data_IF_486940750355
#
_entry.id   IF_486940750355
#
_cell.length_a   1.000
_cell.length_b   1.000
_cell.length_c   1.000
_cell.angle_alpha   90.00
_cell.angle_beta   90.00
_cell.angle_gamma   90.00
#
_symmetry.space_group_name_H-M   'P 1'
#
loop_
_entity.id
_entity.type
_entity.pdbx_description
1 polymer ?
#
# COMPACT_ATOMS: atom_id res chain seq x y z
N UNK A 1 12.30 -18.88 5.90
CA UNK A 1 12.02 -19.50 4.85
C UNK A 1 11.04 -19.11 4.30
N UNK A 2 10.86 -18.76 3.35
CA UNK A 2 9.41 -18.04 2.34
C UNK A 2 8.38 -19.51 2.23
N UNK A 3 7.50 -19.38 2.77
CA UNK A 3 6.18 -20.33 2.77
C UNK A 3 5.63 -20.16 1.04
N UNK A 4 4.98 -21.02 0.49
CA UNK A 4 4.26 -21.09 -1.15
C UNK A 4 3.12 -21.95 -1.06
N UNK A 5 2.19 -20.45 -1.09
CA UNK A 5 0.59 -21.07 -0.74
C UNK A 5 0.23 -20.15 -2.79
N UNK A 6 -0.27 -21.79 -3.41
CA UNK A 6 -0.93 -21.34 -4.49
C UNK A 6 -2.36 -21.09 -4.59
N UNK A 7 -3.15 -19.94 -4.93
CA UNK A 7 -4.34 -20.12 -4.29
C UNK A 7 -5.44 -20.11 -5.73
N UNK A 8 -4.73 -20.05 -6.58
CA UNK A 8 -5.01 -20.69 -8.15
C UNK A 8 -4.04 -21.28 -8.75
N UNK A 9 -4.19 -21.85 -10.15
CA UNK A 9 -3.23 -22.23 -11.13
C UNK A 9 -2.46 -21.26 -11.26
N UNK A 10 -0.92 -21.43 -10.82
CA UNK A 10 0.18 -20.39 -11.49
C UNK A 10 -0.06 -18.82 -10.56
N UNK A 11 -0.86 -18.80 -9.60
CA UNK A 11 -0.97 -17.43 -8.97
C UNK A 11 -1.31 -18.03 -7.60
N UNK A 12 0.29 -17.79 -6.82
CA UNK A 12 0.75 -17.78 -5.67
C UNK A 12 1.01 -16.42 -4.48
N UNK A 13 1.03 -16.99 -3.92
CA UNK A 13 1.26 -15.87 -2.45
C UNK A 13 2.66 -16.43 -1.68
N UNK A 14 3.62 -15.28 -1.71
CA UNK A 14 4.73 -16.08 -1.18
C UNK A 14 5.26 -15.61 0.17
N UNK A 15 4.92 -15.90 1.07
CA UNK A 15 4.92 -15.11 2.41
C UNK A 15 6.25 -15.65 3.43
N UNK A 16 7.05 -14.09 3.91
CA UNK A 16 7.78 -14.41 4.81
C UNK A 16 7.59 -14.44 6.42
N UNK A 17 8.56 -14.86 6.88
CA UNK A 17 8.51 -14.50 8.75
C UNK A 17 8.83 -12.76 8.83
N UNK A 18 9.51 -12.22 8.19
CA UNK A 18 9.58 -10.91 8.65
C UNK A 18 8.62 -9.82 8.20
N UNK A 19 7.97 -9.40 8.86
CA UNK A 19 6.87 -8.24 9.11
C UNK A 19 5.48 -9.30 8.39
N UNK A 20 5.71 -10.76 8.83
CA UNK A 20 4.88 -11.89 7.56
C UNK A 20 4.01 -11.31 5.77
N UNK A 21 5.29 -10.37 5.37
CA UNK A 21 5.23 -10.18 3.89
C UNK A 21 4.66 -10.98 3.19
N UNK A 22 3.74 -10.83 2.33
CA UNK A 22 2.99 -11.36 1.37
C UNK A 22 3.48 -10.89 0.25
N UNK A 23 4.36 -11.63 -0.62
CA UNK A 23 4.70 -11.02 -2.29
C UNK A 23 3.99 -12.02 -2.65
N UNK A 24 3.46 -11.39 -3.81
CA UNK A 24 2.78 -12.29 -5.13
C UNK A 24 3.29 -12.81 -6.18
N UNK A 25 3.11 -14.07 -6.94
CA UNK A 25 3.71 -14.51 -7.87
C UNK A 25 2.77 -14.85 -8.87
N UNK A 26 2.64 -14.62 -9.97
CA UNK A 26 1.31 -14.42 -10.98
C UNK A 26 2.29 -15.33 -12.52
N UNK A 27 2.17 -16.66 -12.57
CA UNK A 27 2.52 -17.24 -13.87
C UNK A 27 2.17 -17.07 -15.16
N UNK A 28 2.90 -16.31 -16.16
CA UNK A 28 2.24 -16.21 -17.33
C UNK A 28 2.82 -17.41 -18.38
N UNK A 29 3.02 -17.31 -19.89
CA UNK A 29 3.20 -18.21 -20.83
C UNK A 29 5.11 -17.63 -21.56
N UNK A 30 5.10 -16.11 -21.06
CA UNK A 30 6.40 -15.40 -21.54
C UNK A 30 6.80 -14.87 -20.66
N UNK A 31 6.35 -14.46 -19.47
CA UNK A 31 7.05 -13.89 -18.18
C UNK A 31 6.25 -14.35 -16.91
N UNK A 32 6.38 -14.01 -15.82
CA UNK A 32 6.39 -13.85 -14.37
C UNK A 32 6.26 -12.95 -13.56
N UNK A 33 4.90 -12.25 -13.13
CA UNK A 33 4.84 -11.00 -12.46
C UNK A 33 4.87 -11.26 -10.73
N UNK A 34 5.84 -10.73 -10.39
CA UNK A 34 6.49 -10.65 -8.41
C UNK A 34 5.38 -9.34 -8.40
N UNK A 35 4.77 -9.28 -7.48
CA UNK A 35 4.16 -7.80 -6.45
C UNK A 35 4.81 -7.98 -5.14
N UNK A 36 5.12 -7.17 -4.30
CA UNK A 36 6.02 -6.30 -3.58
C UNK A 36 7.42 -7.45 -3.60
N UNK A 37 8.51 -6.99 -2.96
CA UNK A 37 9.87 -7.53 -2.99
C UNK A 37 10.54 -7.44 -1.96
N UNK A 38 9.65 -7.13 -0.79
CA UNK A 38 10.76 -7.05 0.39
C UNK A 38 11.19 -5.95 1.01
N UNK A 39 11.55 -6.01 2.17
CA UNK A 39 12.17 -4.92 2.76
C UNK A 39 13.80 -4.49 2.23
N UNK A 40 14.72 -5.35 1.82
CA UNK A 40 15.59 -5.31 1.69
C UNK A 40 16.18 -7.19 1.23
N UNK A 41 17.56 -6.84 1.11
CA UNK A 41 18.66 -7.98 0.40
C UNK A 41 17.98 -9.19 0.50
N UNK A 42 18.24 -9.42 2.26
CA UNK A 42 17.86 -10.42 2.78
C UNK A 42 16.77 -11.19 2.22
N UNK A 43 15.66 -10.37 2.77
CA UNK A 43 13.91 -10.96 2.55
C UNK A 43 14.17 -11.00 0.76
N UNK A 44 14.33 -9.85 0.07
CA UNK A 44 14.09 -10.08 -1.59
C UNK A 44 15.16 -11.64 -1.93
N UNK A 45 16.05 -11.98 -1.36
CA UNK A 45 16.90 -13.21 -1.67
C UNK A 45 15.84 -14.37 -1.53
N UNK A 46 15.08 -14.38 -0.43
CA UNK A 46 14.23 -15.19 0.30
C UNK A 46 13.11 -15.42 -0.59
N UNK A 47 12.38 -14.42 -0.89
CA UNK A 47 11.45 -14.24 -2.04
C UNK A 47 11.44 -14.82 -3.50
N UNK A 48 12.61 -14.14 -3.97
CA UNK A 48 13.49 -14.80 -5.66
C UNK A 48 14.00 -16.30 -5.63
N UNK A 49 13.99 -17.02 -4.23
CA UNK A 49 14.11 -18.50 -3.89
C UNK A 49 13.37 -18.88 -4.50
N UNK A 50 12.27 -18.57 -3.50
CA UNK A 50 11.30 -19.06 -3.79
C UNK A 50 10.42 -18.82 -5.18
N UNK A 51 10.47 -17.99 -5.59
CA UNK A 51 10.09 -17.51 -7.25
C UNK A 51 10.73 -18.77 -7.85
N UNK A 52 12.14 -18.54 -8.22
CA UNK A 52 12.87 -19.13 -8.90
C UNK A 52 12.72 -20.38 -8.79
N UNK A 53 12.11 -21.48 -7.58
CA UNK A 53 11.93 -22.38 -7.80
C UNK A 53 10.56 -23.00 -8.25
N UNK A 54 9.75 -21.68 -8.95
CA UNK A 54 8.43 -22.49 -9.86
C UNK A 54 8.63 -22.12 -10.78
N UNK A 55 9.72 -21.17 -11.51
CA UNK A 55 9.74 -20.79 -12.54
C UNK A 55 10.68 -19.98 -13.09
N UNK A 56 11.47 -20.65 -14.31
CA UNK A 56 12.93 -19.11 -14.86
C UNK A 56 12.34 -18.20 -16.42
N UNK A 57 11.23 -17.63 -16.20
CA UNK A 57 10.90 -17.09 -16.90
C UNK A 57 11.62 -15.87 -16.59
N UNK A 58 11.41 -14.69 -17.30
CA UNK A 58 11.68 -13.29 -16.94
C UNK A 58 10.48 -13.16 -16.06
N UNK A 59 10.95 -11.97 -15.31
CA UNK A 59 10.45 -11.32 -14.43
C UNK A 59 9.99 -10.03 -14.75
N UNK A 60 8.62 -9.52 -14.26
CA UNK A 60 8.56 -8.21 -14.16
C UNK A 60 7.27 -8.00 -12.73
N UNK A 61 8.21 -7.05 -12.21
CA UNK A 61 7.90 -6.35 -11.02
C UNK A 61 6.73 -5.85 -10.54
N UNK A 62 5.71 -5.78 -10.03
CA UNK A 62 4.82 -4.46 -9.23
C UNK A 62 4.84 -4.44 -7.93
N UNK A 63 5.17 -2.56 -7.27
CA UNK A 63 5.61 -2.26 -6.04
C UNK A 63 4.01 -1.63 -5.82
N UNK A 64 3.26 -2.29 -4.63
CA UNK A 64 1.58 -2.00 -4.22
C UNK A 64 1.83 -0.18 -3.64
N UNK A 65 2.98 -0.10 -3.24
CA UNK A 65 2.81 1.13 -2.63
C UNK A 65 4.50 1.26 -2.22
N UNK A 66 4.85 2.51 -1.54
CA UNK A 66 6.34 2.89 -1.32
C UNK A 66 6.78 2.94 -0.03
N UNK A 67 6.21 1.96 1.00
CA UNK A 67 6.35 1.14 2.05
C UNK A 67 8.03 0.58 1.75
N UNK A 68 8.87 0.75 2.70
CA UNK A 68 10.11 0.28 2.98
C UNK A 68 10.13 -1.51 2.66
N UNK A 69 9.20 -2.15 3.01
CA UNK A 69 8.59 -3.50 3.33
C UNK A 69 8.10 -4.06 1.89
N UNK A 70 7.62 -3.15 0.60
CA UNK A 70 7.03 -4.00 -0.15
C UNK A 70 8.14 -3.70 -1.28
N UNK A 71 9.54 -2.40 -1.27
CA UNK A 71 9.70 -2.30 -2.50
C UNK A 71 11.75 -2.40 -2.44
N UNK A 72 12.30 -2.28 -1.01
CA UNK A 72 13.40 -1.96 -0.97
C UNK A 72 14.09 -3.37 -1.73
N UNK A 73 13.50 -4.39 -1.49
CA UNK A 73 13.93 -5.63 -2.50
C UNK A 73 14.09 -5.58 -3.91
N UNK A 74 13.77 -4.40 -4.99
CA UNK A 74 13.73 -4.41 -6.08
C UNK A 74 15.50 -4.48 -6.73
N UNK A 75 16.39 -4.26 -6.23
CA UNK A 75 17.71 -4.34 -6.30
C UNK A 75 18.04 -5.49 -6.75
N UNK A 76 17.65 -6.50 -6.26
CA UNK A 76 17.95 -8.43 -6.08
C UNK A 76 16.95 -8.95 -7.51
N UNK A 77 15.85 -8.30 -7.67
CA UNK A 77 15.37 -8.31 -8.62
C UNK A 77 15.90 -8.00 -9.88
N UNK A 78 16.07 -6.67 -10.16
CA UNK A 78 16.61 -6.08 -11.05
C UNK A 78 18.40 -6.86 -11.73
N UNK A 79 18.64 -7.47 -10.34
CA UNK A 79 19.90 -8.11 -10.87
C UNK A 79 19.67 -9.42 -11.51
N UNK A 80 18.90 -10.18 -11.01
CA UNK A 80 18.05 -11.23 -11.61
C UNK A 80 17.90 -10.64 -12.95
N UNK A 81 17.89 -9.75 -13.48
CA UNK A 81 16.84 -9.47 -14.81
C UNK A 81 15.90 -9.19 -15.18
N UNK A 82 14.88 -8.52 -13.80
CA UNK A 82 14.15 -7.95 -14.02
C UNK A 82 14.45 -6.11 -15.02
N UNK A 83 13.68 -6.01 -15.83
CA UNK A 83 13.48 -4.54 -16.34
C UNK A 83 12.29 -3.83 -16.03
N UNK A 84 11.52 -4.26 -16.00
CA UNK A 84 9.94 -3.82 -15.90
C UNK A 84 9.58 -3.45 -14.24
N UNK A 85 9.66 -2.36 -13.65
CA UNK A 85 9.22 -2.41 -12.43
C UNK A 85 7.75 -1.40 -12.24
N UNK A 86 6.84 -2.02 -12.23
CA UNK A 86 5.13 -1.25 -12.50
C UNK A 86 4.95 -0.78 -10.89
N UNK A 87 4.53 0.65 -10.73
CA UNK A 87 3.93 1.29 -9.59
C UNK A 87 3.04 2.27 -9.99
N UNK A 88 2.33 2.95 -8.69
CA UNK A 88 1.96 4.18 -8.82
C UNK A 88 2.66 5.23 -9.30
N UNK A 89 2.77 6.11 -10.13
CA UNK A 89 3.32 7.21 -10.21
C UNK A 89 3.91 8.23 -8.85
N UNK A 90 3.12 8.27 -7.79
CA UNK A 90 2.99 8.92 -6.68
C UNK A 90 4.35 7.88 -5.98
N UNK A 91 4.26 6.63 -6.12
CA UNK A 91 4.90 5.61 -5.10
C UNK A 91 6.40 5.81 -5.80
N UNK A 92 7.12 6.01 -7.56
CA UNK A 92 8.31 6.33 -7.70
C UNK A 92 8.35 7.55 -6.88
N UNK A 93 7.60 8.68 -7.24
CA UNK A 93 8.12 9.64 -6.38
C UNK A 93 8.22 9.78 -5.12
N UNK A 94 7.51 9.01 -4.42
CA UNK A 94 8.03 8.93 -2.75
C UNK A 94 9.00 7.95 -2.49
N UNK A 95 9.25 7.22 -3.77
CA UNK A 95 10.66 6.98 -3.12
C UNK A 95 11.88 7.15 -3.12
N UNK A 96 11.84 8.38 -4.42
CA UNK A 96 12.91 9.33 -4.41
C UNK A 96 13.04 10.38 -3.38
N UNK A 97 11.84 11.09 -3.02
CA UNK A 97 11.82 11.58 -2.37
C UNK A 97 12.43 11.27 -0.22
N UNK A 98 11.68 10.16 -0.07
CA UNK A 98 11.82 9.39 1.18
C UNK A 98 12.70 8.05 1.50
N UNK A 99 12.84 6.98 0.31
CA UNK A 99 13.45 5.97 0.39
C UNK A 99 14.46 5.71 1.25
N UNK A 100 15.55 6.99 1.10
CA UNK A 100 16.73 6.81 1.90
C UNK A 100 16.30 7.03 3.39
N UNK A 101 15.20 8.09 3.67
CA UNK A 101 15.11 7.96 5.49
C UNK A 101 14.07 6.45 5.57
N UNK A 102 13.86 6.14 5.28
CA UNK A 102 12.96 4.56 5.29
C UNK A 102 13.70 3.53 5.80
N UNK A 103 14.95 3.54 5.38
CA UNK A 103 16.25 2.88 5.46
C UNK A 103 16.89 2.30 7.33
N UNK A 104 15.98 3.43 7.73
CA UNK A 104 16.13 3.52 9.32
C UNK A 104 15.38 2.83 10.13
N UNK A 105 13.98 2.24 9.28
CA UNK A 105 13.11 1.67 9.71
C UNK A 105 13.34 -0.10 9.44
N UNK A 106 14.43 -0.49 8.47
CA UNK A 106 14.66 -2.04 8.34
C UNK A 106 15.50 -2.56 9.28
N UNK A 107 16.06 -1.64 10.58
CA UNK A 107 16.94 -2.29 11.58
C UNK A 107 17.59 -3.57 11.55
N UNK A 108 17.78 -4.38 12.45
CA UNK A 108 18.57 -5.34 12.12
C UNK A 108 17.77 -6.51 11.41
N UNK A 109 16.67 -6.92 11.18
CA UNK A 109 16.33 -7.59 9.87
C UNK A 109 17.05 -7.57 8.60
N UNK A 110 17.13 -6.72 8.13
CA UNK A 110 17.91 -5.68 6.78
C UNK A 110 19.25 -5.25 7.05
N UNK A 111 20.71 -5.50 7.82
CA UNK A 111 21.69 -4.23 8.06
C UNK A 111 22.30 -4.43 6.50
N UNK A 112 22.87 -4.96 5.72
CA UNK A 112 23.01 -4.51 4.65
C UNK A 112 22.08 -3.33 4.16
N UNK A 113 20.62 -3.59 3.74
CA UNK A 113 20.00 -2.44 3.48
C UNK A 113 20.12 -1.02 4.45
N UNK A 114 19.66 -1.23 5.75
CA UNK A 114 20.10 -0.43 7.13
C UNK A 114 21.53 0.42 7.05
N UNK A 115 22.46 -0.18 6.57
CA UNK A 115 23.87 0.19 6.26
C UNK A 115 23.98 1.26 4.86
N UNK A 116 22.68 0.87 3.85
CA UNK A 116 23.39 1.20 2.69
C UNK A 116 24.78 0.71 1.50
N UNK A 117 24.85 -0.52 2.16
CA UNK A 117 26.40 -1.29 1.95
C UNK A 117 25.77 -2.83 0.74
N UNK A 118 26.39 -2.31 0.00
CA UNK A 118 26.70 -2.93 -1.57
C UNK A 118 25.55 -2.82 -2.47
N UNK A 119 25.58 -3.10 -3.93
CA UNK A 119 24.81 -3.24 -4.70
C UNK A 119 23.30 -3.58 -4.49
N UNK A 120 22.92 -4.66 -4.08
CA UNK A 120 21.31 -4.98 -3.48
C UNK A 120 20.88 -4.13 -2.88
N UNK A 121 21.47 -2.65 -1.91
CA UNK A 121 20.89 -1.86 -1.22
C UNK A 121 20.32 -0.70 -1.96
N UNK A 122 20.92 -0.97 -3.32
CA UNK A 122 20.46 0.33 -4.16
C UNK A 122 19.07 0.50 -4.37
N UNK A 123 18.23 1.90 -4.14
CA UNK A 123 17.07 2.14 -4.11
C UNK A 123 16.81 1.85 -5.73
N UNK A 124 15.99 1.27 -6.06
CA UNK A 124 15.27 1.06 -7.70
C UNK A 124 13.70 1.87 -7.50
N UNK A 125 13.71 2.90 -8.35
CA UNK A 125 12.56 3.31 -8.64
C UNK A 125 11.90 2.92 -9.52
N UNK A 126 10.75 2.28 -9.44
CA UNK A 126 9.47 2.12 -10.47
C UNK A 126 9.60 2.59 -11.92
N UNK A 127 10.15 2.27 -12.74
CA UNK A 127 9.61 2.94 -14.49
C UNK A 127 8.65 2.76 -15.37
N UNK A 128 7.73 2.10 -14.37
CA UNK A 128 6.68 1.59 -15.01
C UNK A 128 5.33 2.19 -14.62
N UNK A 129 4.70 3.00 -15.11
CA UNK A 129 3.13 4.09 -13.85
C UNK A 129 2.14 3.56 -14.71
N UNK A 130 0.97 3.28 -13.72
CA UNK A 130 -0.30 3.89 -14.05
C UNK A 130 -0.88 5.00 -14.76
N UNK A 131 -1.35 4.99 -15.89
CA UNK A 131 -1.81 6.37 -16.05
C UNK A 131 -2.14 6.90 -15.26
N UNK A 132 -1.98 8.42 -14.95
CA UNK A 132 -2.08 9.56 -14.44
C UNK A 132 -3.88 9.45 -14.13
N UNK A 133 -4.23 10.03 -13.07
CA UNK A 133 -5.69 9.63 -12.65
C UNK A 133 -6.35 11.14 -12.96
N UNK A 134 -7.60 10.74 -13.64
CA UNK A 134 -8.23 11.23 -14.39
C UNK A 134 -9.85 11.52 -13.23
N UNK A 135 -11.01 11.51 -13.56
CA UNK A 135 -12.07 11.29 -13.36
C UNK A 135 -12.61 9.74 -13.31
N UNK A 136 -11.55 8.99 -13.62
CA UNK A 136 -11.71 7.56 -13.73
C UNK A 136 -10.33 6.49 -12.82
N UNK A 137 -10.81 5.62 -12.37
CA UNK A 137 -9.79 4.71 -12.07
C UNK A 137 -8.53 4.39 -13.04
N UNK A 138 -7.29 4.90 -11.82
CA UNK A 138 -6.14 4.12 -13.34
C UNK A 138 -6.31 3.02 -13.70
N UNK A 139 -5.71 2.36 -14.56
CA UNK A 139 -6.45 0.47 -14.70
C UNK A 139 -5.14 0.35 -16.25
N UNK A 140 -4.37 -0.42 -15.67
CA UNK A 140 -3.51 -0.94 -16.75
C UNK A 140 -3.43 -2.68 -16.71
N UNK A 141 -3.15 -3.20 -17.87
CA UNK A 141 -3.17 -4.35 -18.32
C UNK A 141 -1.74 -5.14 -18.33
N UNK A 142 -1.07 -5.83 -17.37
CA UNK A 142 0.43 -6.39 -17.88
C UNK A 142 -0.39 -7.42 -18.46
N UNK A 143 0.63 -7.31 -19.66
CA UNK A 143 0.15 -8.71 -20.19
C UNK A 143 1.63 -9.56 -20.08
N UNK A 144 1.11 -11.42 -19.68
CA UNK A 144 2.56 -12.56 -19.25
C UNK A 144 2.21 -13.33 -20.34
N UNK A 145 1.57 -13.61 -21.31
CA UNK A 145 1.41 -13.94 -22.37
C UNK A 145 0.14 -14.34 -22.47
N UNK A 146 -0.39 -15.40 -22.65
CA UNK A 146 -1.73 -16.27 -22.62
C UNK A 146 -2.82 -15.40 -21.22
N UNK A 147 -1.93 -15.20 -20.30
CA UNK A 147 -2.73 -14.21 -18.95
C UNK A 147 -2.01 -13.02 -18.85
N UNK A 148 -3.16 -12.35 -18.27
CA UNK A 148 -2.72 -10.88 -17.46
C UNK A 148 -3.29 -10.30 -16.17
N UNK A 149 -2.32 -9.64 -15.83
CA UNK A 149 -3.04 -9.06 -14.41
C UNK A 149 -3.05 -7.35 -14.91
N UNK A 150 -4.34 -6.99 -14.01
CA UNK A 150 -4.80 -5.96 -14.24
C UNK A 150 -4.67 -4.95 -12.97
N UNK A 151 -3.16 -3.54 -12.91
CA UNK A 151 -3.59 -2.93 -11.82
C UNK A 151 -4.21 -2.17 -11.88
N UNK A 152 -4.47 -1.60 -10.86
CA UNK A 152 -5.56 -0.72 -10.28
C UNK A 152 -5.74 -0.13 -9.32
N UNK A 153 -5.83 1.06 -9.15
CA UNK A 153 -5.67 2.48 -7.78
C UNK A 153 -7.28 2.58 -7.45
N UNK A 154 -7.66 2.71 -6.52
CA UNK A 154 -8.72 3.01 -5.74
C UNK A 154 -8.54 4.46 -5.12
N UNK A 155 -7.79 5.35 -5.45
CA UNK A 155 -8.03 6.26 -5.04
C UNK A 155 -6.44 6.47 -3.39
N UNK A 156 -6.66 7.28 -2.69
CA UNK A 156 -5.63 7.25 -1.37
C UNK A 156 -6.51 6.47 -0.33
N UNK A 157 -5.52 6.09 -0.12
CA UNK A 157 -6.01 4.83 1.14
C UNK A 157 -4.93 4.94 2.65
N UNK A 158 -4.58 3.73 2.35
CA UNK A 158 -3.35 3.78 3.13
C UNK A 158 -2.09 4.53 2.74
N UNK A 159 -1.51 4.63 1.82
CA UNK A 159 -0.63 5.88 0.99
C UNK A 159 -1.90 6.93 0.05
N UNK A 160 -1.15 7.52 -0.65
CA UNK A 160 -1.80 7.99 -2.15
C UNK A 160 -1.19 7.41 -2.97
N UNK A 161 -0.77 6.21 -2.90
CA UNK A 161 0.14 6.08 -4.19
C UNK A 161 -0.22 3.94 -4.00
N UNK A 162 -1.61 3.79 -3.40
CA UNK A 162 -1.43 2.38 -3.81
C UNK A 162 -2.39 1.68 -4.97
N UNK A 163 -1.70 0.56 -5.34
CA UNK A 163 -1.72 -0.32 -5.99
C UNK A 163 -2.62 -1.75 -5.93
N UNK A 164 -3.73 -2.13 -6.36
CA UNK A 164 -4.16 -3.28 -6.18
C UNK A 164 -3.77 -4.12 -7.56
N UNK A 165 -3.59 -5.32 -7.44
CA UNK A 165 -2.71 -6.53 -8.67
C UNK A 165 -3.96 -7.68 -9.07
N UNK A 166 -5.13 -7.32 -10.03
CA UNK A 166 -5.93 -8.36 -10.16
C UNK A 166 -5.83 -9.33 -11.33
N UNK A 167 -5.48 -10.69 -10.71
CA UNK A 167 -5.72 -11.79 -11.58
C UNK A 167 -6.69 -12.92 -11.44
N UNK A 168 -7.26 -13.19 -12.14
CA UNK A 168 -8.44 -14.42 -12.15
C UNK A 168 -9.83 -14.01 -11.14
N UNK A 169 -9.48 -14.31 -10.50
CA UNK A 169 -10.43 -14.24 -9.09
C UNK A 169 -9.61 -13.67 -7.91
N UNK A 170 -8.60 -13.70 -8.18
CA UNK A 170 -7.77 -13.19 -6.60
C UNK A 170 -7.33 -11.51 -7.26
N UNK A 171 -7.21 -11.14 -5.94
CA UNK A 171 -6.46 -9.58 -5.79
C UNK A 171 -5.64 -9.61 -4.56
N UNK A 172 -4.41 -9.06 -5.06
CA UNK A 172 -3.36 -8.37 -4.25
C UNK A 172 -3.45 -6.82 -3.94
N UNK A 173 -3.78 -6.91 -2.64
CA UNK A 173 -3.93 -5.42 -2.56
C UNK A 173 -3.31 -4.64 -1.32
N UNK A 174 -2.06 -5.27 -1.49
CA UNK A 174 -0.62 -4.09 -0.57
C UNK A 174 -1.73 -4.01 0.92
N UNK A 175 -1.27 -3.12 1.62
CA UNK A 175 -1.87 -2.61 2.74
C UNK A 175 -3.38 -2.00 2.82
N UNK A 176 -3.98 -1.75 1.85
CA UNK A 176 -5.33 -1.24 1.55
C UNK A 176 -6.13 -2.44 2.89
N UNK A 177 -5.45 -3.70 2.60
CA UNK A 177 -6.21 -4.48 3.21
C UNK A 177 -5.12 -5.29 4.40
N UNK A 178 -5.52 -4.74 5.85
CA UNK A 178 -4.44 -4.89 6.49
C UNK A 178 -4.68 -6.65 7.64
N UNK A 179 -3.97 -7.65 7.54
CA UNK A 179 -4.70 -8.82 8.77
C UNK A 179 -3.81 -9.26 9.75
N UNK A 180 -4.49 -9.34 10.85
CA UNK A 180 -3.56 -9.89 12.12
C UNK A 180 -2.65 -8.96 12.52
N UNK A 181 -3.02 -7.26 12.55
CA UNK A 181 -2.74 -6.05 12.83
C UNK A 181 -3.92 -5.11 12.98
N UNK A 182 -3.95 -3.87 13.57
CA UNK A 182 -4.61 -3.15 13.58
C UNK A 182 -4.05 -2.11 12.14
N UNK A 183 -4.50 -1.42 11.52
CA UNK A 183 -4.20 -0.72 10.21
C UNK A 183 -2.73 0.65 10.72
N UNK A 184 -2.04 0.57 9.92
CA UNK A 184 -1.00 1.46 9.89
C UNK A 184 -1.89 3.02 9.78
N UNK A 185 -1.80 4.20 10.41
CA UNK A 185 -2.55 4.90 9.74
C UNK A 185 -1.62 6.33 9.89
N UNK A 186 0.02 5.93 9.75
CA UNK A 186 0.93 7.35 10.17
C UNK A 186 0.98 7.98 8.94
N UNK A 187 0.82 7.59 7.73
CA UNK A 187 0.39 8.68 6.49
C UNK A 187 -0.77 8.37 5.74
N UNK A 188 -1.40 7.63 6.09
CA UNK A 188 -2.52 6.91 5.56
C UNK A 188 -3.67 8.30 5.49
N UNK A 189 -4.63 8.07 4.71
CA UNK A 189 -5.52 8.54 4.34
C UNK A 189 -7.13 7.59 4.40
N UNK A 190 -7.44 8.10 5.73
CA UNK A 190 -8.21 7.28 7.03
C UNK A 190 -9.83 7.39 6.22
N UNK A 191 -10.19 8.24 5.47
CA UNK A 191 -11.37 8.28 4.89
C UNK A 191 -11.75 8.11 3.55
N UNK A 192 -10.80 7.95 2.72
CA UNK A 192 -10.47 7.53 1.59
C UNK A 192 -9.97 6.40 1.39
N UNK A 193 -9.58 5.45 2.90
CA UNK A 193 -9.15 4.13 2.69
C UNK A 193 -10.67 3.29 3.15
N UNK A 194 -11.39 3.88 3.94
CA UNK A 194 -12.81 3.17 4.21
C UNK A 194 -13.53 3.43 2.95
N UNK A 195 -13.30 4.25 1.79
CA UNK A 195 -14.27 4.15 0.98
C UNK A 195 -12.97 3.16 -0.18
N UNK A 196 -12.13 3.24 -0.32
CA UNK A 196 -11.14 2.18 -0.99
C UNK A 196 -11.46 0.62 -0.92
N UNK A 197 -11.63 0.28 0.48
CA UNK A 197 -11.72 -0.94 1.21
C UNK A 197 -13.62 -1.27 0.31
N UNK A 198 -14.55 -0.40 0.47
CA UNK A 198 -16.26 -0.55 0.20
C UNK A 198 -15.64 -0.73 -1.23
N UNK A 199 -15.14 0.12 -2.46
CA UNK A 199 -14.97 -0.11 -3.58
C UNK A 199 -14.48 -1.16 -3.53
N UNK A 200 -12.89 -1.85 -3.06
CA UNK A 200 -13.01 -3.15 -3.33
C UNK A 200 -13.48 -4.08 -3.11
N UNK A 201 -14.30 -4.50 -2.09
CA UNK A 201 -15.34 -5.06 -1.63
C UNK A 201 -16.70 -4.96 -2.80
N UNK A 202 -17.05 -4.06 -3.18
CA UNK A 202 -17.86 -4.08 -4.17
C UNK A 202 -17.72 -4.55 -6.00
N UNK A 203 -16.22 -5.08 -6.00
CA UNK A 203 -15.97 -5.51 -7.16
C UNK A 203 -16.18 -7.07 -7.44
N UNK A 204 -16.87 -7.84 -7.96
CA UNK A 204 -17.49 -9.02 -7.60
C UNK A 204 -17.06 -10.01 -8.54
N UNK A 205 -15.90 -9.63 -9.27
CA UNK A 205 -15.12 -10.26 -9.70
C UNK A 205 -14.20 -11.31 -9.05
N UNK A 206 -13.68 -10.51 -7.32
CA UNK A 206 -12.50 -11.21 -6.86
C UNK A 206 -13.09 -12.06 -5.83
N UNK A 207 -13.12 -12.94 -5.07
CA UNK A 207 -13.17 -13.86 -4.33
C UNK A 207 -12.09 -13.94 -3.15
N UNK A 208 -10.74 -14.22 -3.69
CA UNK A 208 -9.63 -13.83 -2.60
C UNK A 208 -8.63 -12.57 -2.69
N UNK A 209 -8.77 -12.09 -1.52
CA UNK A 209 -7.76 -11.01 -1.14
C UNK A 209 -6.61 -11.03 -0.41
N UNK A 210 -5.58 -10.83 -1.39
CA UNK A 210 -4.22 -10.94 -0.24
C UNK A 210 -3.79 -9.79 0.07
N UNK A 211 -3.52 -9.54 1.55
CA UNK A 211 -3.59 -8.22 1.48
C UNK A 211 -1.53 -8.38 1.65
N UNK A 212 -0.91 -7.35 2.47
CA UNK A 212 0.60 -6.84 2.54
C UNK A 212 0.64 -8.02 3.29
N UNK A 213 0.15 -8.20 4.61
CA UNK A 213 0.75 -8.53 5.65
C UNK A 213 -0.47 -9.59 6.15
N UNK A 214 -0.06 -11.22 6.76
CA UNK A 214 -1.22 -11.61 7.24
C UNK A 214 -1.42 -12.70 6.47
N UNK A 215 -2.72 -13.05 6.31
CA UNK A 215 -3.29 -14.47 5.58
C UNK A 215 -4.06 -13.91 4.49
N UNK A 216 -4.09 -14.64 3.29
CA UNK A 216 -5.28 -14.08 2.63
C UNK A 216 -6.79 -14.19 3.45
N UNK A 217 -7.97 -13.35 2.87
CA UNK A 217 -9.04 -13.20 3.02
C UNK A 217 -10.23 -13.43 2.28
N UNK A 218 -11.51 -13.30 2.78
CA UNK A 218 -12.80 -13.30 1.99
C UNK A 218 -13.20 -11.62 1.67
N UNK A 219 -13.93 -11.38 1.07
CA UNK A 219 -15.02 -10.11 1.01
C UNK A 219 -15.72 -9.82 2.48
N UNK A 220 -15.87 -10.96 3.27
CA UNK A 220 -16.96 -10.05 4.45
C UNK A 220 -15.66 -9.97 5.33
N UNK A 221 -14.78 -9.87 5.45
CA UNK A 221 -13.14 -9.12 6.30
C UNK A 221 -12.90 -7.86 5.54
N UNK A 222 -12.85 -7.92 4.51
CA UNK A 222 -12.73 -6.42 3.85
C UNK A 222 -14.20 -5.31 3.98
N UNK A 223 -15.19 -5.52 4.25
CA UNK A 223 -15.98 -5.28 4.56
C UNK A 223 -16.40 -4.70 6.03
N UNK A 224 -15.97 -6.06 6.76
CA UNK A 224 -15.61 -5.80 8.23
C UNK A 224 -14.59 -4.50 8.43
N UNK A 225 -13.69 -4.72 8.10
CA UNK A 225 -12.49 -3.55 8.27
C UNK A 225 -12.74 -2.22 7.65
N UNK A 226 -13.79 -2.35 6.74
CA UNK A 226 -14.14 -0.95 5.70
C UNK A 226 -15.09 0.06 7.16
N UNK A 227 -16.02 -1.34 7.51
CA UNK A 227 -16.70 -0.56 8.59
C UNK A 227 -16.40 0.01 9.74
N UNK A 228 -15.61 -1.42 10.26
CA UNK A 228 -14.83 -0.13 11.41
C UNK A 228 -14.16 0.64 11.30
N UNK A 229 -13.85 0.92 9.89
CA UNK A 229 -12.85 2.26 10.13
C UNK A 229 -13.62 3.04 10.05
N UNK A 230 -15.03 2.65 9.08
CA UNK A 230 -16.25 4.03 8.89
C UNK A 230 -16.41 4.66 10.08
N UNK A 231 -17.26 3.14 11.37
CA UNK A 231 -17.00 3.30 12.11
C UNK A 231 -16.21 4.19 13.78
N UNK A 232 -15.19 4.36 13.47
CA UNK A 232 -14.03 5.29 13.54
C UNK A 232 -13.79 6.16 13.56
N UNK A 233 -13.61 6.66 12.01
CA UNK A 233 -14.22 7.88 12.09
C UNK A 233 -15.02 8.75 12.37
N UNK A 234 -16.33 8.22 12.19
CA UNK A 234 -17.97 8.88 12.72
C UNK A 234 -17.80 8.97 14.12
N UNK A 235 -17.06 8.56 15.24
CA UNK A 235 -17.08 8.44 16.27
C UNK A 235 -16.02 9.42 16.73
N UNK A 236 -14.85 9.87 15.73
CA UNK A 236 -14.09 11.11 16.06
C UNK A 236 -14.92 12.00 15.83
N UNK A 237 -15.48 12.15 14.84
CA UNK A 237 -16.27 13.53 14.07
C UNK A 237 -17.01 13.80 15.14
N UNK A 238 -18.19 12.80 15.73
CA UNK A 238 -19.29 13.01 16.49
C UNK A 238 -18.22 13.96 18.05
N UNK A 239 -17.31 13.19 18.55
CA UNK A 239 -16.44 14.05 19.26
C UNK A 239 -16.06 15.63 19.49
N UNK A 240 -15.66 15.33 17.80
CA UNK A 240 -15.27 16.86 17.53
C UNK A 240 -16.09 17.77 17.98
N UNK A 241 -17.46 17.59 17.12
CA UNK A 241 -18.36 18.61 16.72
C UNK A 241 -19.32 18.86 18.31
N UNK A 242 -19.26 17.64 19.46
CA UNK A 242 -19.54 17.99 20.46
C UNK A 242 -18.18 18.91 21.67
N UNK A 243 -17.38 18.76 21.18
CA UNK A 243 -16.07 19.43 21.83
C UNK A 243 -15.95 20.99 21.35
N UNK A 244 -16.59 21.36 19.96
CA UNK A 244 -16.89 22.44 19.63
C UNK A 244 -17.96 23.44 20.55
N UNK A 245 -18.93 22.60 20.66
CA UNK A 245 -19.88 23.07 21.51
C UNK A 245 -19.34 24.03 22.59
N UNK A 246 -19.94 25.26 23.82
CA UNK A 246 -19.72 26.41 24.36
C UNK A 246 -19.23 25.94 25.94
N UNK A 247 -19.99 24.87 25.84
CA UNK A 247 -20.20 23.88 26.99
C UNK A 247 -19.65 22.57 27.53
N UNK A 248 -19.17 22.21 26.32
CA UNK A 248 -17.96 21.27 26.29
C UNK A 248 -16.99 21.30 26.78
N UNK A 249 -16.74 20.65 27.92
CA UNK A 249 -14.93 19.74 28.29
C UNK A 249 -14.46 18.92 27.05
N UNK A 250 -13.33 19.37 26.66
CA UNK A 250 -12.85 18.82 25.86
C UNK A 250 -12.52 17.21 25.74
N UNK A 251 -13.20 16.19 25.25
CA UNK A 251 -12.99 14.76 25.42
C UNK A 251 -12.34 14.02 24.37
N UNK A 252 -11.35 14.55 23.86
CA UNK A 252 -10.00 13.54 23.20
C UNK A 252 -9.30 12.61 23.76
N UNK A 253 -9.00 12.30 24.91
CA UNK A 253 -8.73 11.25 25.47
C UNK A 253 -9.83 10.32 25.51
N UNK A 254 -11.10 10.45 26.18
CA UNK A 254 -12.19 10.02 26.34
C UNK A 254 -12.86 8.83 24.92
N UNK A 255 -12.55 9.77 24.17
CA UNK A 255 -12.61 9.09 22.40
C UNK A 255 -11.46 8.03 21.58
N UNK A 256 -10.26 7.95 22.25
CA UNK A 256 -9.41 7.10 22.50
C UNK A 256 -9.90 5.48 23.04
N UNK A 257 -10.57 5.74 23.94
CA UNK A 257 -11.03 4.03 24.46
C UNK A 257 -12.22 3.83 24.24
N UNK A 258 -12.82 4.70 23.02
CA UNK A 258 -14.00 4.03 22.31
C UNK A 258 -13.73 3.90 21.07
N UNK A 259 -12.65 3.73 20.56
CA UNK A 259 -12.17 3.48 19.10
C UNK A 259 -12.06 1.80 18.93
N UNK A 260 -12.17 1.23 18.06
CA UNK A 260 -12.63 -0.15 17.84
C UNK A 260 -10.65 -0.88 17.83
N UNK A 261 -9.97 0.09 17.86
CA UNK A 261 -8.28 -0.37 17.70
C UNK A 261 -7.47 -0.40 18.98
N UNK A 262 -6.72 -0.41 18.72
CA UNK A 262 -5.83 -0.73 20.18
C UNK A 262 -5.28 0.87 20.68
N UNK A 263 -4.85 1.35 21.62
CA UNK A 263 -4.41 2.70 21.98
C UNK A 263 -3.75 3.51 21.18
N UNK A 264 -2.86 2.71 20.66
CA UNK A 264 -1.37 3.03 19.80
C UNK A 264 -1.89 3.63 18.25
N UNK A 265 -2.74 3.05 17.64
CA UNK A 265 -3.55 2.69 16.49
C UNK A 265 -4.41 3.90 16.51
N UNK A 266 -5.16 4.14 17.70
CA UNK A 266 -6.56 4.83 17.65
C UNK A 266 -5.69 6.15 17.68
N UNK A 267 -4.90 6.19 18.54
CA UNK A 267 -4.12 7.42 18.78
C UNK A 267 -3.24 8.42 17.40
N UNK A 268 -2.91 7.15 16.80
CA UNK A 268 -2.27 7.35 15.43
C UNK A 268 -3.44 8.12 14.21
N UNK A 269 -4.20 7.14 14.27
CA UNK A 269 -5.78 7.76 13.27
C UNK A 269 -6.43 9.19 13.66
N UNK A 270 -6.06 9.76 15.27
CA UNK A 270 -6.47 11.24 15.73
C UNK A 270 -5.57 11.85 15.12
N UNK A 271 -4.54 11.76 15.55
CA UNK A 271 -3.33 12.67 14.97
C UNK A 271 -3.41 12.53 13.54
N UNK A 272 -3.78 11.52 12.81
CA UNK A 272 -3.84 11.70 11.34
C UNK A 272 -4.93 12.56 10.73
N UNK A 273 -6.31 12.16 11.12
CA UNK A 273 -7.36 13.00 10.73
C UNK A 273 -7.59 14.26 11.20
N UNK A 274 -6.36 14.71 12.43
CA UNK A 274 -6.06 16.15 12.76
C UNK A 274 -5.15 16.83 11.62
N UNK A 275 -4.22 16.05 11.37
CA UNK A 275 -3.69 16.66 10.42
C UNK A 275 -3.84 17.18 8.69
N UNK A 276 -4.54 16.10 8.53
CA UNK A 276 -5.13 16.05 6.85
C UNK A 276 -6.01 17.64 6.96
N UNK A 277 -7.14 17.71 8.04
CA UNK A 277 -7.91 18.41 8.27
C UNK A 277 -7.39 20.25 8.51
N UNK A 278 -6.01 20.03 8.92
CA UNK A 278 -5.10 21.55 9.05
C UNK A 278 -4.41 21.63 7.28
N UNK A 279 -4.31 20.61 6.73
CA UNK A 279 -3.65 20.17 5.34
C UNK A 279 -4.83 21.09 4.75
N UNK A 280 -5.73 20.78 4.73
CA UNK A 280 -7.09 20.83 3.90
C UNK A 280 -7.42 22.19 3.88
N UNK A 281 -7.49 22.25 4.96
CA UNK A 281 -7.90 23.70 5.15
C UNK A 281 -6.84 25.24 5.08
N UNK A 282 -5.19 24.63 4.77
CA UNK A 282 -4.29 25.24 4.46
C UNK A 282 -4.59 25.54 2.52
N UNK A 283 -4.94 24.44 1.97
CA UNK A 283 -4.95 24.42 0.92
C UNK A 283 -6.14 25.17 0.39
N UNK A 284 -7.14 24.92 1.09
CA UNK A 284 -8.68 25.69 0.66
C UNK A 284 -8.66 27.45 0.98
N UNK A 285 -7.46 27.78 1.73
CA UNK A 285 -6.86 29.28 2.18
C UNK A 285 -5.94 29.81 0.85
N UNK A 286 -5.01 28.89 0.39
CA UNK A 286 -4.08 29.35 -0.30
C UNK A 286 -5.08 29.45 -1.92
N UNK A 287 -6.43 28.50 -2.04
CA UNK A 287 -6.76 28.82 -3.42
C UNK A 287 -7.54 29.70 -3.76
N UNK A 288 -8.36 30.25 -2.13
CA UNK A 288 -9.26 31.51 -1.82
C UNK A 288 -8.02 33.09 -2.22
N UNK A 289 -7.01 33.02 -2.22
CA UNK A 289 -6.13 34.03 -2.45
C UNK A 289 -6.41 34.71 -3.94
N UNK A 290 -6.49 35.92 -4.01
CA UNK A 290 -6.84 36.96 -5.46
C UNK A 290 -5.40 36.54 -5.94
N UNK A 291 -5.80 35.71 -7.40
CA UNK A 291 -4.60 35.53 -8.48
C UNK A 291 -3.88 37.05 -8.77
N UNK A 292 -2.84 36.93 -9.14
CA UNK A 292 -1.71 38.38 -9.81
C UNK A 292 -2.61 38.77 -10.18
N UNK A 293 -2.75 40.22 -9.95
CA UNK A 293 -3.54 41.27 -10.92
C UNK A 293 -2.74 41.46 -12.20
N UNK A 294 -3.26 41.68 -13.29
CA UNK A 294 -2.28 42.13 -14.46
C UNK A 294 -1.49 43.55 -13.93
N UNK A 295 -0.29 43.77 -14.53
CA UNK A 295 0.11 44.29 -14.34
C UNK A 295 -0.44 45.62 -15.26
N UNK A 296 -0.59 46.66 -15.04
CA UNK A 296 -1.25 48.11 -15.80
C UNK A 296 -0.23 48.35 -16.25
N UNK A 297 -0.15 48.24 -17.81
CA UNK A 297 1.18 48.91 -18.50
C UNK A 297 0.82 50.35 -19.07
#
# INVERSE_FOLDING_TARGET
VARINELRDGVFAVSTDNWRLNSGLVLGTRRALVIDTGAGPRQAREILGAVRSLTDLPLTVVNTHAHYDHFMGNAVFQRDGAEEFWAHRGCAEAIQEHGDYQRSYVGTHEPEMAAADGPDTRLVVPNRHLPGTGRRPALTRVDLGERGAVLFSLGRGHTDNDVCVGVDDVVFTGDIVEQGADPSFDDSYPRGWATALENLAALDRYRVFVPGHGHPVERGFVLQQAQTMRTAIERVDASEAAAAQPEGMRPVTASMFRLPYNPGAARILLDRLERIRVEDAATAALAALPGPQPRAD
#
